data_IF_413862406855
#
_entry.id   IF_413862406855
#
_cell.length_a   1.000
_cell.length_b   1.000
_cell.length_c   1.000
_cell.angle_alpha   90.00
_cell.angle_beta   90.00
_cell.angle_gamma   90.00
#
_symmetry.space_group_name_H-M   'P 1'
#
loop_
_entity.id
_entity.type
_entity.pdbx_description
1 polymer ?
#
# COMPACT_ATOMS: atom_id res chain seq x y z
N UNK A 1 19.44 8.83 3.59
CA UNK A 1 18.88 7.73 2.80
C UNK A 1 19.38 7.47 1.51
N UNK A 2 19.97 6.04 1.23
CA UNK A 2 19.96 5.66 -0.13
C UNK A 2 18.70 5.58 -1.01
N UNK A 3 19.31 6.72 -2.18
CA UNK A 3 18.03 7.06 -3.12
C UNK A 3 17.53 6.38 -3.77
N UNK A 4 18.02 4.94 -3.86
CA UNK A 4 17.25 3.87 -4.07
C UNK A 4 16.18 3.04 -3.45
N UNK A 5 16.74 3.71 -2.01
CA UNK A 5 15.26 2.72 -1.02
C UNK A 5 13.96 3.38 -0.78
N UNK A 6 14.57 5.16 -0.91
CA UNK A 6 13.27 6.40 -0.92
C UNK A 6 12.90 5.97 -2.13
N UNK A 7 13.26 5.85 -2.94
CA UNK A 7 12.06 5.34 -4.32
C UNK A 7 11.41 4.15 -4.33
N UNK A 8 11.84 3.26 -4.14
CA UNK A 8 11.39 2.12 -3.54
C UNK A 8 9.55 1.82 -2.69
N UNK A 9 10.42 2.34 -1.40
CA UNK A 9 9.10 3.19 -0.47
C UNK A 9 8.04 3.70 -1.23
N UNK A 10 8.49 4.62 -2.09
CA UNK A 10 7.16 5.70 -2.64
C UNK A 10 6.92 4.99 -3.58
N UNK A 11 7.10 3.46 -4.35
CA UNK A 11 6.58 3.00 -5.62
C UNK A 11 5.62 1.84 -4.35
N UNK A 12 6.24 1.60 -3.46
CA UNK A 12 5.00 0.38 -2.66
C UNK A 12 4.19 1.35 -2.47
N UNK A 13 4.61 2.21 -1.78
CA UNK A 13 3.27 3.28 -0.77
C UNK A 13 2.59 3.78 -1.94
N UNK A 14 2.58 4.31 -3.07
CA UNK A 14 1.67 4.50 -4.09
C UNK A 14 0.94 3.59 -5.10
N UNK A 15 1.21 2.69 -4.92
CA UNK A 15 0.81 0.92 -5.33
C UNK A 15 -0.47 0.51 -3.88
N UNK A 16 0.05 0.50 -2.78
CA UNK A 16 -1.02 0.24 -1.62
C UNK A 16 -2.21 1.47 -1.92
N UNK A 17 -1.98 2.74 -2.19
CA UNK A 17 -2.86 3.97 -2.39
C UNK A 17 -3.77 3.56 -3.64
N UNK A 18 -3.01 3.29 -4.73
CA UNK A 18 -4.00 2.88 -5.98
C UNK A 18 -5.09 1.30 -5.72
N UNK A 19 -4.65 0.28 -5.05
CA UNK A 19 -5.00 -0.92 -4.86
C UNK A 19 -6.37 -0.31 -3.74
N UNK A 20 -6.12 0.52 -2.34
CA UNK A 20 -7.28 0.98 -1.62
C UNK A 20 -8.34 1.58 -2.41
N UNK A 21 -7.60 2.72 -3.24
CA UNK A 21 -8.55 3.18 -3.96
C UNK A 21 -9.44 2.85 -5.04
N UNK A 22 -8.91 1.76 -5.91
CA UNK A 22 -9.81 0.61 -6.38
C UNK A 22 -10.50 0.17 -6.18
N UNK A 23 -10.25 -0.53 -4.64
CA UNK A 23 -11.25 -1.60 -4.16
C UNK A 23 -11.97 -0.87 -2.85
N UNK A 24 -12.03 0.69 -3.27
CA UNK A 24 -13.05 1.48 -2.05
C UNK A 24 -13.83 1.81 -3.59
N UNK A 25 -13.70 2.04 -4.83
CA UNK A 25 -14.24 2.42 -5.84
C UNK A 25 -15.21 1.33 -6.38
N UNK A 26 -14.74 0.29 -6.43
CA UNK A 26 -15.28 -0.85 -6.90
C UNK A 26 -16.39 -1.42 -6.22
N UNK A 27 -16.06 -1.37 -4.91
CA UNK A 27 -17.41 -1.28 -3.87
C UNK A 27 -18.33 -0.16 -3.92
N UNK A 28 -18.34 1.29 -4.58
CA UNK A 28 -19.37 1.88 -4.57
C UNK A 28 -19.84 2.18 -5.65
N UNK A 29 -19.13 1.39 -7.22
CA UNK A 29 -19.67 1.45 -8.22
C UNK A 29 -20.45 0.45 -8.56
N UNK A 30 -20.03 -0.64 -8.75
CA UNK A 30 -20.84 -1.87 -8.78
C UNK A 30 -20.97 -2.71 -7.55
N UNK A 31 -21.17 -2.46 -6.34
CA UNK A 31 -22.00 -2.98 -5.53
C UNK A 31 -21.44 -4.59 -4.94
N UNK A 32 -20.10 -4.66 -5.26
CA UNK A 32 -20.18 -5.95 -5.28
C UNK A 32 -18.95 -6.13 -3.71
N UNK A 33 -19.72 -5.88 -2.90
CA UNK A 33 -18.53 -5.55 -1.31
C UNK A 33 -17.85 -7.17 -1.19
N UNK A 34 -18.13 -8.21 -1.55
CA UNK A 34 -17.43 -9.13 -0.79
C UNK A 34 -16.28 -9.59 -1.29
N UNK A 35 -16.48 -9.49 -3.11
CA UNK A 35 -14.85 -9.48 -3.72
C UNK A 35 -13.82 -8.25 -3.53
N UNK A 36 -14.54 -7.34 -3.53
CA UNK A 36 -13.61 -6.30 -2.96
C UNK A 36 -13.35 -6.46 -1.71
N UNK A 37 -13.77 -6.88 -0.52
CA UNK A 37 -12.91 -6.77 0.32
C UNK A 37 -11.47 -7.55 0.62
N UNK A 38 -10.85 -8.58 -0.38
CA UNK A 38 -9.63 -8.87 -0.54
C UNK A 38 -8.77 -7.91 -1.26
N UNK A 39 -9.21 -7.07 -2.06
CA UNK A 39 -8.52 -5.98 -2.95
C UNK A 39 -8.05 -5.20 -1.62
N UNK A 40 -8.95 -4.81 -0.93
CA UNK A 40 -8.81 -3.81 0.89
C UNK A 40 -7.41 -4.13 1.55
N UNK A 41 -8.12 -5.70 1.39
CA UNK A 41 -7.19 -6.42 2.74
C UNK A 41 -5.97 -6.52 2.07
N UNK A 42 -5.67 -6.58 0.47
CA UNK A 42 -4.24 -6.66 -0.01
C UNK A 42 -3.82 -5.70 -0.52
N UNK A 43 -4.00 -4.84 -0.65
CA UNK A 43 -3.95 -3.07 -0.51
C UNK A 43 -3.20 -2.67 1.04
N UNK A 44 -4.29 -2.74 1.82
CA UNK A 44 -3.90 -2.90 4.00
C UNK A 44 -2.37 -3.28 3.76
N UNK A 45 -2.47 -4.55 3.70
CA UNK A 45 -1.39 -5.55 3.73
C UNK A 45 0.09 -4.75 3.04
N UNK A 46 -0.35 -4.34 1.57
CA UNK A 46 1.11 -3.79 1.10
C UNK A 46 1.34 -2.75 1.78
N UNK A 47 0.48 -1.78 2.32
CA UNK A 47 0.88 -0.84 3.00
C UNK A 47 1.41 -0.83 4.21
N UNK A 48 1.04 -1.70 4.69
CA UNK A 48 1.75 -1.59 6.15
C UNK A 48 3.13 -2.38 5.73
N UNK A 49 3.45 -3.91 4.98
CA UNK A 49 4.93 -4.01 4.93
C UNK A 49 5.36 -2.88 4.37
N UNK A 50 5.03 -2.12 3.27
CA UNK A 50 5.54 -0.57 2.93
C UNK A 50 6.19 0.20 4.02
N UNK A 51 4.90 0.45 4.93
CA UNK A 51 5.61 1.01 6.26
C UNK A 51 6.91 0.93 7.46
N UNK A 52 6.50 -0.97 7.49
CA UNK A 52 7.29 -1.37 8.46
C UNK A 52 8.83 -1.30 7.44
N UNK A 53 8.84 -1.55 5.93
CA UNK A 53 10.45 -1.39 4.96
C UNK A 53 10.62 -0.03 5.16
N UNK A 54 10.02 0.79 5.32
CA UNK A 54 10.74 2.20 5.19
C UNK A 54 11.27 3.09 6.52
N UNK A 55 10.09 2.55 7.23
CA UNK A 55 10.56 2.93 8.85
C UNK A 55 11.48 2.13 9.49
N UNK A 56 11.51 0.73 9.25
CA UNK A 56 12.87 0.44 9.24
C UNK A 56 13.78 0.57 8.42
N UNK A 57 13.86 0.88 7.28
CA UNK A 57 15.04 0.70 6.96
C UNK A 57 15.60 2.57 7.43
N UNK A 58 14.70 3.50 7.72
CA UNK A 58 15.12 4.70 8.22
C UNK A 58 15.57 4.64 9.60
N UNK A 59 14.89 4.03 10.36
CA UNK A 59 15.05 3.68 12.01
C UNK A 59 16.71 2.74 12.11
N UNK A 60 17.19 2.07 11.20
CA UNK A 60 18.35 1.59 11.06
C UNK A 60 19.29 2.62 11.24
N UNK A 61 19.18 3.41 10.09
CA UNK A 61 20.02 4.62 9.88
C UNK A 61 20.38 5.78 10.57
N UNK A 62 19.62 5.92 11.48
CA UNK A 62 19.40 6.98 13.00
C UNK A 62 20.50 7.24 13.71
#
# INVERSE_FOLDING_TARGET
MDPQAERRCHILFGSSLLLLTIGIGYCVVLGTCMADFLVVIAGLFLGWVALFYCLGNASFWG
#
